data_IF_861425071952
#
_entry.id   IF_861425071952
#
_cell.length_a   1.000
_cell.length_b   1.000
_cell.length_c   1.000
_cell.angle_alpha   90.00
_cell.angle_beta   90.00
_cell.angle_gamma   90.00
#
_symmetry.space_group_name_H-M   'P 1'
#
loop_
_entity.id
_entity.type
_entity.pdbx_description
1 polymer ?
#
# COMPACT_ATOMS: atom_id res chain seq x y z
N UNK A 1 43.04 -45.94 11.75
CA UNK A 1 41.51 -45.13 11.39
C UNK A 1 42.53 -43.90 10.30
N UNK A 2 41.99 -43.95 9.04
CA UNK A 2 43.22 -43.13 8.28
C UNK A 2 42.56 -41.83 7.79
N UNK A 3 42.99 -40.91 7.98
CA UNK A 3 42.89 -39.56 8.14
C UNK A 3 43.38 -38.90 6.46
N UNK A 4 42.27 -38.84 5.92
CA UNK A 4 42.21 -38.52 4.37
C UNK A 4 42.62 -37.02 4.52
N UNK A 5 43.80 -36.47 4.19
CA UNK A 5 43.66 -34.92 3.34
C UNK A 5 43.64 -35.16 2.36
N UNK A 6 42.76 -33.97 2.18
CA UNK A 6 42.64 -33.20 0.72
C UNK A 6 43.31 -32.33 0.37
N UNK A 7 44.16 -32.48 -0.77
CA UNK A 7 45.60 -31.32 -0.86
C UNK A 7 44.05 -30.42 -1.80
N UNK A 8 44.11 -28.90 -1.29
CA UNK A 8 43.83 -28.18 -2.61
C UNK A 8 45.22 -27.40 -2.85
N UNK A 9 44.92 -27.58 -4.59
CA UNK A 9 46.46 -27.30 -5.36
C UNK A 9 46.00 -25.91 -5.59
N UNK A 10 46.57 -25.09 -5.17
CA UNK A 10 46.52 -23.27 -5.71
C UNK A 10 47.16 -23.47 -7.27
N UNK A 11 46.46 -24.01 -8.16
CA UNK A 11 47.17 -22.79 -9.46
C UNK A 11 47.46 -21.57 -9.98
N UNK A 12 48.20 -21.15 -9.21
CA UNK A 12 48.54 -19.58 -9.67
C UNK A 12 48.99 -19.50 -10.98
N UNK A 13 47.70 -19.52 -12.25
CA UNK A 13 48.50 -19.09 -13.75
C UNK A 13 48.07 -17.72 -13.48
N UNK A 14 49.48 -17.02 -13.89
CA UNK A 14 49.87 -15.43 -14.16
C UNK A 14 49.06 -15.31 -15.33
N UNK A 15 47.89 -14.03 -15.05
CA UNK A 15 47.40 -13.67 -16.32
C UNK A 15 48.32 -12.36 -16.43
N UNK A 16 49.06 -12.53 -17.27
CA UNK A 16 49.71 -11.42 -18.09
C UNK A 16 48.64 -10.24 -18.63
N UNK A 17 48.30 -9.25 -18.14
CA UNK A 17 47.62 -7.68 -18.17
C UNK A 17 47.65 -7.62 -20.04
N UNK A 18 47.06 -8.13 -20.83
CA UNK A 18 46.41 -8.04 -22.16
C UNK A 18 45.18 -7.08 -21.68
N UNK A 19 45.43 -5.86 -22.14
CA UNK A 19 44.45 -4.88 -21.71
C UNK A 19 43.05 -5.37 -22.84
N UNK A 20 42.17 -6.02 -22.49
CA UNK A 20 41.32 -5.92 -23.67
C UNK A 20 40.78 -4.98 -22.97
N UNK A 21 40.80 -3.73 -23.92
CA UNK A 21 39.43 -2.80 -24.21
C UNK A 21 38.08 -4.25 -24.35
N UNK A 22 37.65 -3.88 -23.16
CA UNK A 22 36.09 -4.27 -23.61
C UNK A 22 35.13 -2.81 -24.05
N UNK A 23 35.43 -2.58 -25.24
CA UNK A 23 34.46 -1.77 -25.91
C UNK A 23 33.30 -2.55 -25.60
N UNK A 24 32.73 -1.47 -24.36
CA UNK A 24 31.06 -1.81 -24.11
C UNK A 24 30.56 -1.89 -25.52
N UNK A 25 29.58 -2.99 -26.62
CA UNK A 25 29.01 -2.67 -27.60
C UNK A 25 27.74 -1.82 -26.89
N UNK A 26 27.88 -0.44 -26.74
CA UNK A 26 26.51 0.02 -26.39
C UNK A 26 25.93 -0.07 -27.52
N UNK A 27 25.71 -0.78 -28.73
CA UNK A 27 25.05 -0.69 -29.89
C UNK A 27 23.31 -0.75 -29.67
N UNK A 28 22.67 -0.36 -30.66
CA UNK A 28 20.96 -0.57 -30.07
C UNK A 28 21.02 -2.03 -30.63
N UNK A 29 20.18 -2.85 -29.67
CA UNK A 29 20.06 -4.31 -29.86
C UNK A 29 18.37 -4.43 -30.16
N UNK A 30 18.73 -5.49 -31.32
CA UNK A 30 17.17 -5.80 -31.96
C UNK A 30 16.60 -6.86 -30.87
N UNK A 31 15.14 -6.15 -30.64
CA UNK A 31 14.10 -7.34 -30.34
C UNK A 31 13.36 -8.02 -31.26
N UNK A 32 12.84 -8.89 -32.35
CA UNK A 32 12.28 -9.30 -32.65
C UNK A 32 10.28 -10.14 -32.20
N UNK A 33 9.72 -10.03 -32.92
CA UNK A 33 8.81 -10.85 -32.16
C UNK A 33 8.34 -11.50 -33.48
N UNK A 34 8.05 -12.91 -32.83
CA UNK A 34 7.31 -13.93 -33.81
C UNK A 34 6.31 -14.51 -33.06
N UNK A 35 5.25 -13.75 -34.27
CA UNK A 35 3.41 -13.92 -33.69
C UNK A 35 3.13 -15.52 -33.57
N UNK A 36 4.17 -16.53 -34.20
CA UNK A 36 3.25 -17.86 -34.19
C UNK A 36 2.13 -17.66 -34.74
N UNK A 37 1.94 -16.99 -35.82
CA UNK A 37 0.83 -16.90 -36.53
C UNK A 37 -0.26 -16.41 -36.13
N UNK A 38 -0.12 -15.82 -35.22
CA UNK A 38 -0.82 -14.00 -34.91
C UNK A 38 -1.02 -13.28 -35.65
N UNK A 39 -1.30 -12.05 -35.72
CA UNK A 39 -0.73 -10.73 -35.63
C UNK A 39 0.58 -10.20 -36.05
N UNK A 40 0.69 -9.51 -36.93
CA UNK A 40 2.06 -9.39 -37.00
C UNK A 40 2.68 -8.23 -35.72
N UNK A 41 3.75 -8.31 -35.22
CA UNK A 41 4.20 -7.15 -34.67
C UNK A 41 5.76 -6.82 -34.96
N UNK A 42 5.65 -5.16 -34.53
CA UNK A 42 7.07 -4.36 -35.49
C UNK A 42 7.98 -4.60 -34.40
N UNK A 43 9.42 -5.30 -35.35
CA UNK A 43 10.48 -5.19 -34.01
C UNK A 43 10.80 -3.79 -33.59
N UNK A 44 11.84 -3.89 -32.31
CA UNK A 44 12.24 -2.52 -31.99
C UNK A 44 13.41 -2.41 -32.13
N UNK A 45 14.20 -1.48 -31.63
CA UNK A 45 15.55 -1.07 -31.68
C UNK A 45 15.76 -0.47 -29.82
N UNK A 46 16.43 -0.84 -29.09
CA UNK A 46 17.15 -0.99 -27.88
C UNK A 46 18.41 -0.65 -27.19
N UNK A 47 18.50 0.62 -26.52
CA UNK A 47 19.47 0.90 -26.52
C UNK A 47 19.80 0.14 -25.20
N UNK A 48 21.24 -0.59 -24.75
CA UNK A 48 21.73 -1.84 -24.00
C UNK A 48 21.42 -1.46 -22.90
N UNK A 49 20.27 -2.25 -22.05
CA UNK A 49 20.33 -2.32 -21.05
C UNK A 49 18.78 -1.45 -20.71
N UNK A 50 18.09 -0.67 -21.96
CA UNK A 50 17.46 0.31 -21.42
C UNK A 50 16.09 -0.74 -21.32
N UNK A 51 15.02 -0.34 -20.63
CA UNK A 51 13.75 -0.82 -20.12
C UNK A 51 13.04 -0.86 -21.69
N UNK A 52 12.02 -1.53 -22.22
CA UNK A 52 11.01 -1.33 -23.10
C UNK A 52 9.66 -2.08 -23.05
N UNK A 53 9.31 -1.14 -23.77
CA UNK A 53 7.65 -1.82 -23.18
C UNK A 53 7.32 -2.71 -23.99
N UNK A 54 6.26 -3.78 -23.61
CA UNK A 54 5.79 -4.83 -25.06
C UNK A 54 5.26 -3.97 -25.75
N UNK A 55 5.40 -4.30 -26.86
CA UNK A 55 4.30 -3.85 -28.57
C UNK A 55 2.74 -4.18 -28.07
N UNK A 56 2.31 -3.85 -28.80
CA UNK A 56 0.54 -3.99 -28.96
C UNK A 56 0.73 -5.77 -28.81
N UNK A 57 -0.48 -6.37 -27.70
CA UNK A 57 -0.86 -7.55 -28.05
C UNK A 57 -1.17 -7.96 -29.32
N UNK A 58 -0.68 -9.25 -30.00
CA UNK A 58 -1.12 -9.68 -31.13
C UNK A 58 -2.50 -10.39 -31.33
N UNK A 59 -3.07 -11.04 -31.76
CA UNK A 59 -4.64 -11.81 -32.11
C UNK A 59 -4.27 -12.86 -32.99
N UNK A 60 -4.87 -13.90 -32.57
CA UNK A 60 -4.93 -15.24 -33.58
C UNK A 60 -6.06 -15.51 -33.36
N UNK A 61 -6.98 -15.43 -34.13
CA UNK A 61 -8.78 -16.57 -34.51
C UNK A 61 -8.38 -17.74 -33.91
N UNK A 62 -9.27 -18.08 -32.77
CA UNK A 62 -9.36 -18.99 -31.97
C UNK A 62 -8.51 -19.20 -31.06
N UNK A 63 -7.74 -18.22 -30.66
CA UNK A 63 -6.49 -18.66 -29.47
C UNK A 63 -6.63 -17.59 -28.93
N UNK A 64 -6.38 -17.74 -27.69
CA UNK A 64 -5.89 -16.77 -26.81
C UNK A 64 -4.24 -16.01 -26.17
N UNK A 65 -3.80 -15.08 -26.33
CA UNK A 65 -2.64 -14.62 -26.15
C UNK A 65 -2.06 -14.93 -24.67
N UNK A 66 -0.52 -16.10 -24.61
CA UNK A 66 -0.19 -16.72 -23.15
C UNK A 66 1.01 -15.87 -22.74
N UNK A 67 1.32 -14.47 -23.62
CA UNK A 67 2.54 -13.91 -23.40
C UNK A 67 3.94 -14.62 -24.14
N UNK A 68 4.86 -13.94 -23.72
CA UNK A 68 5.90 -13.61 -24.98
C UNK A 68 7.32 -14.40 -24.17
N UNK A 69 7.46 -15.57 -25.03
CA UNK A 69 8.94 -16.30 -24.18
C UNK A 69 10.48 -16.18 -25.22
N UNK A 70 11.13 -16.08 -24.24
CA UNK A 70 12.68 -16.02 -25.05
C UNK A 70 13.06 -17.41 -26.05
N UNK A 71 12.26 -18.31 -25.70
CA UNK A 71 12.51 -19.49 -26.42
C UNK A 71 11.69 -20.42 -27.09
N UNK A 72 11.31 -21.21 -28.61
CA UNK A 72 10.15 -21.46 -28.90
C UNK A 72 9.80 -22.83 -28.40
N UNK A 73 10.34 -23.35 -27.29
CA UNK A 73 9.55 -24.36 -26.33
C UNK A 73 9.12 -23.86 -25.46
N UNK A 74 8.85 -22.75 -24.89
CA UNK A 74 7.94 -21.95 -23.99
C UNK A 74 8.36 -22.17 -22.73
N UNK A 75 9.78 -22.49 -22.51
CA UNK A 75 10.73 -22.81 -21.42
C UNK A 75 10.69 -21.57 -20.61
N UNK A 76 10.95 -20.67 -20.77
CA UNK A 76 11.42 -19.04 -20.38
C UNK A 76 10.49 -18.03 -20.67
N UNK A 77 9.77 -17.44 -19.98
CA UNK A 77 8.59 -16.25 -19.96
C UNK A 77 9.43 -14.92 -20.11
N UNK A 78 9.17 -14.22 -20.84
CA UNK A 78 9.67 -12.96 -20.65
C UNK A 78 9.24 -12.04 -19.82
N UNK A 79 9.76 -11.47 -19.04
CA UNK A 79 9.78 -10.08 -18.40
C UNK A 79 10.22 -8.76 -18.32
N UNK A 80 9.09 -7.99 -18.84
CA UNK A 80 9.62 -6.84 -19.46
C UNK A 80 10.41 -5.74 -18.21
N UNK A 81 10.56 -6.13 -17.47
CA UNK A 81 11.01 -5.55 -16.10
C UNK A 81 12.38 -5.17 -16.13
N UNK A 82 13.51 -5.95 -16.95
CA UNK A 82 14.84 -5.63 -17.67
C UNK A 82 15.34 -4.70 -18.92
N UNK A 83 16.02 -4.63 -19.03
CA UNK A 83 16.65 -4.23 -20.62
C UNK A 83 17.32 -5.61 -21.19
N UNK A 84 17.52 -5.74 -22.59
CA UNK A 84 18.22 -6.32 -22.95
C UNK A 84 19.77 -6.14 -23.23
N UNK A 85 20.78 -6.95 -23.29
CA UNK A 85 21.92 -6.62 -23.77
C UNK A 85 22.69 -7.61 -24.90
N UNK A 86 21.60 -8.09 -25.53
CA UNK A 86 21.43 -8.92 -27.06
C UNK A 86 20.58 -8.78 -28.03
N UNK A 87 20.52 -9.21 -28.68
CA UNK A 87 19.90 -9.04 -30.04
C UNK A 87 18.92 -10.64 -29.62
N UNK A 88 17.52 -10.34 -29.44
CA UNK A 88 16.80 -11.21 -29.22
C UNK A 88 15.27 -11.37 -29.97
N UNK A 89 14.90 -12.65 -30.00
CA UNK A 89 13.68 -13.06 -30.66
C UNK A 89 12.88 -13.06 -29.56
N UNK A 90 11.90 -12.90 -29.03
CA UNK A 90 10.30 -13.08 -28.56
C UNK A 90 9.42 -13.91 -29.61
N UNK A 91 8.77 -15.01 -28.63
CA UNK A 91 8.05 -16.54 -29.47
C UNK A 91 6.86 -16.09 -28.64
N UNK A 92 5.89 -15.93 -29.94
CA UNK A 92 4.36 -15.36 -28.94
C UNK A 92 4.25 -17.21 -28.91
N UNK A 93 3.10 -17.33 -27.81
CA UNK A 93 2.84 -18.08 -27.17
C UNK A 93 0.96 -18.56 -27.22
N UNK A 94 0.37 -19.22 -27.94
CA UNK A 94 -1.14 -19.62 -28.05
C UNK A 94 -1.05 -20.37 -27.48
N UNK A 95 -2.87 -20.69 -26.92
CA UNK A 95 -3.55 -21.62 -26.49
C UNK A 95 -4.80 -21.47 -26.84
N UNK A 96 -5.71 -22.90 -27.04
CA UNK A 96 -6.76 -22.39 -27.59
C UNK A 96 -7.96 -22.25 -26.49
N UNK A 97 -8.98 -21.78 -27.25
CA UNK A 97 -10.10 -21.21 -26.39
C UNK A 97 -11.07 -22.85 -25.78
N UNK A 98 -10.58 -23.66 -26.22
CA UNK A 98 -10.87 -24.85 -25.92
C UNK A 98 -10.39 -25.61 -24.76
N UNK A 99 -8.65 -25.53 -24.69
CA UNK A 99 -7.70 -25.29 -23.95
C UNK A 99 -7.69 -24.02 -22.64
N UNK A 100 -8.90 -23.32 -22.95
CA UNK A 100 -8.56 -22.31 -21.95
C UNK A 100 -9.54 -23.04 -20.88
N UNK A 101 -8.45 -23.31 -19.46
CA UNK A 101 -8.86 -23.04 -18.23
C UNK A 101 -10.08 -24.26 -18.05
N UNK A 102 -9.63 -25.29 -17.59
CA UNK A 102 -10.38 -26.18 -16.53
C UNK A 102 -10.30 -25.03 -15.49
N UNK A 103 -11.26 -25.49 -14.05
CA UNK A 103 -10.46 -24.22 -12.82
C UNK A 103 -9.43 -24.47 -12.25
N UNK A 104 -9.13 -25.92 -12.61
CA UNK A 104 -7.47 -25.73 -11.98
C UNK A 104 -6.72 -24.81 -12.64
N UNK A 105 -6.59 -24.19 -13.91
CA UNK A 105 -5.84 -23.83 -14.65
C UNK A 105 -5.98 -22.28 -14.44
N UNK A 106 -7.64 -21.96 -14.19
CA UNK A 106 -7.40 -20.69 -13.70
C UNK A 106 -6.98 -20.22 -12.33
N UNK A 107 -7.16 -21.09 -11.04
CA UNK A 107 -6.80 -20.98 -9.85
C UNK A 107 -5.11 -21.03 -9.97
N UNK A 108 -4.52 -21.63 -10.32
CA UNK A 108 -3.22 -21.60 -10.92
C UNK A 108 -2.71 -20.71 -11.34
N UNK A 109 -3.59 -19.99 -12.36
CA UNK A 109 -3.12 -18.79 -13.17
C UNK A 109 -3.20 -17.65 -12.05
N UNK A 110 -4.53 -17.55 -11.28
CA UNK A 110 -4.55 -16.39 -9.92
C UNK A 110 -3.52 -16.68 -9.00
N UNK A 111 -3.43 -17.81 -8.59
CA UNK A 111 -2.73 -18.13 -7.26
C UNK A 111 -1.54 -17.65 -8.03
N UNK A 112 -0.41 -17.51 -9.12
CA UNK A 112 0.95 -17.27 -9.61
C UNK A 112 0.71 -15.59 -10.17
N UNK A 113 -0.63 -15.02 -9.89
CA UNK A 113 -0.49 -13.59 -9.85
C UNK A 113 -0.99 -12.99 -9.04
N UNK A 114 -1.12 -13.89 -7.72
CA UNK A 114 -1.63 -13.53 -6.28
C UNK A 114 -0.16 -14.06 -5.16
N UNK A 115 0.91 -14.82 -6.15
CA UNK A 115 2.24 -14.94 -5.85
C UNK A 115 2.75 -13.85 -5.84
N UNK A 116 2.76 -13.37 -6.81
CA UNK A 116 3.82 -12.65 -7.62
C UNK A 116 3.78 -10.74 -6.83
N UNK A 117 3.19 -10.61 -5.93
CA UNK A 117 2.85 -9.44 -5.36
C UNK A 117 1.49 -8.93 -4.77
N UNK A 118 0.83 -9.82 -4.97
CA UNK A 118 -0.69 -9.69 -4.69
C UNK A 118 -1.64 -10.54 -3.72
N UNK A 119 -0.30 -11.39 -3.06
CA UNK A 119 -1.18 -12.67 -2.36
C UNK A 119 -1.08 -12.29 -0.44
N UNK A 120 -0.95 -11.11 -0.28
CA UNK A 120 -1.33 -10.78 1.11
C UNK A 120 -2.43 -9.78 0.97
N UNK A 121 -3.10 -9.25 -0.07
CA UNK A 121 -3.76 -8.25 0.29
C UNK A 121 -5.87 -9.14 -0.37
N UNK A 122 -5.99 -10.11 -0.78
CA UNK A 122 -6.97 -11.02 -0.85
C UNK A 122 -7.14 -11.67 0.49
N UNK A 123 -7.99 -11.91 1.13
CA UNK A 123 -8.08 -13.11 1.70
C UNK A 123 -8.53 -14.49 1.06
N UNK A 124 -8.27 -15.71 1.56
CA UNK A 124 -8.53 -17.41 0.58
C UNK A 124 -10.23 -16.83 0.53
N UNK A 125 -11.38 -16.39 1.06
CA UNK A 125 -12.70 -16.04 0.60
C UNK A 125 -12.90 -15.61 -0.17
N UNK A 126 -11.92 -13.98 -0.01
CA UNK A 126 -12.40 -13.12 -1.03
C UNK A 126 -12.08 -13.62 -2.26
N UNK A 127 -10.80 -14.19 -2.57
CA UNK A 127 -9.62 -15.19 -3.23
C UNK A 127 -11.17 -15.86 -4.18
N UNK A 128 -11.37 -16.83 -3.36
CA UNK A 128 -12.74 -17.71 -3.73
C UNK A 128 -13.95 -17.40 -4.46
N UNK A 129 -14.07 -16.21 -4.10
CA UNK A 129 -15.47 -15.68 -4.88
C UNK A 129 -15.06 -14.70 -5.56
N UNK A 130 -14.14 -14.08 -5.89
CA UNK A 130 -13.57 -13.35 -7.28
C UNK A 130 -13.10 -14.66 -8.66
N UNK A 131 -12.72 -15.77 -7.80
CA UNK A 131 -12.61 -17.09 -8.90
C UNK A 131 -13.76 -17.68 -9.10
N UNK A 132 -14.80 -17.80 -8.17
CA UNK A 132 -16.20 -18.44 -8.63
C UNK A 132 -16.82 -17.11 -9.67
N UNK A 133 -16.94 -16.09 -9.31
CA UNK A 133 -17.59 -14.86 -10.34
C UNK A 133 -16.97 -14.85 -11.57
N UNK A 134 -15.52 -15.05 -11.78
CA UNK A 134 -14.94 -14.96 -12.78
C UNK A 134 -15.05 -16.22 -13.52
N UNK A 135 -15.51 -17.17 -13.25
CA UNK A 135 -15.39 -18.71 -13.94
C UNK A 135 -16.96 -18.50 -14.08
N UNK A 136 -17.82 -18.24 -13.62
CA UNK A 136 -19.30 -18.36 -13.51
C UNK A 136 -19.75 -17.33 -14.40
N UNK A 137 -19.14 -16.11 -15.08
CA UNK A 137 -19.22 -15.55 -15.99
C UNK A 137 -18.86 -15.40 -17.09
N UNK A 138 -17.86 -16.46 -16.94
CA UNK A 138 -17.07 -16.95 -18.82
C UNK A 138 -16.35 -15.60 -19.37
N UNK A 139 -15.93 -14.86 -18.49
CA UNK A 139 -15.25 -13.47 -19.05
C UNK A 139 -13.69 -14.31 -18.65
N UNK A 140 -12.85 -13.84 -20.06
CA UNK A 140 -11.55 -13.96 -19.76
C UNK A 140 -10.97 -13.39 -19.22
N UNK A 141 -10.30 -13.26 -17.51
CA UNK A 141 -9.44 -12.30 -16.74
C UNK A 141 -8.06 -12.16 -17.90
N UNK A 142 -8.41 -10.89 -18.27
CA UNK A 142 -7.20 -10.13 -18.96
C UNK A 142 -6.16 -9.32 -17.26
N UNK A 143 -5.15 -9.18 -17.77
CA UNK A 143 -4.43 -8.42 -16.81
C UNK A 143 -4.83 -7.17 -16.77
N UNK A 144 -5.54 -6.78 -17.40
CA UNK A 144 -6.20 -5.13 -17.41
C UNK A 144 -7.49 -5.29 -16.83
N UNK A 145 -8.19 -6.35 -16.27
CA UNK A 145 -9.19 -6.78 -15.78
C UNK A 145 -9.34 -6.73 -14.61
N UNK A 146 -7.65 -7.30 -14.18
CA UNK A 146 -7.22 -7.49 -12.51
C UNK A 146 -7.01 -6.39 -12.02
N UNK A 147 -6.55 -5.34 -13.03
CA UNK A 147 -5.90 -3.69 -12.86
C UNK A 147 -7.13 -3.11 -12.37
N UNK A 148 -8.19 -3.16 -13.21
CA UNK A 148 -9.82 -2.16 -13.24
C UNK A 148 -10.43 -3.03 -12.08
N UNK A 149 -10.46 -4.02 -11.55
CA UNK A 149 -10.62 -4.70 -9.92
C UNK A 149 -10.27 -4.16 -9.05
N UNK A 150 -8.75 -3.73 -9.21
CA UNK A 150 -8.14 -3.77 -7.98
C UNK A 150 -7.82 -2.24 -7.54
N UNK A 151 -8.01 -1.56 -8.71
CA UNK A 151 -8.83 0.17 -8.51
C UNK A 151 -9.74 0.57 -8.10
N UNK A 152 -10.88 -0.27 -8.90
CA UNK A 152 -12.38 -0.48 -8.22
C UNK A 152 -12.19 -0.76 -6.76
N UNK A 153 -11.41 -1.76 -6.20
CA UNK A 153 -11.56 -1.86 -5.22
C UNK A 153 -11.25 -1.02 -3.70
N UNK A 154 -9.47 -0.26 -4.53
CA UNK A 154 -8.82 0.83 -3.87
C UNK A 154 -10.02 2.04 -3.84
N UNK A 155 -10.42 2.57 -4.62
CA UNK A 155 -11.63 3.77 -4.51
C UNK A 155 -12.21 3.32 -3.89
N UNK A 156 -13.40 2.18 -3.73
CA UNK A 156 -14.45 2.09 -3.05
C UNK A 156 -13.63 2.20 -1.80
N UNK A 157 -12.95 1.48 -1.20
CA UNK A 157 -12.17 1.37 -0.04
C UNK A 157 -12.32 2.70 0.72
N UNK A 158 -11.49 3.52 -0.39
CA UNK A 158 -10.60 4.62 0.65
C UNK A 158 -11.93 5.99 0.59
N UNK A 159 -13.20 5.73 -0.54
CA UNK A 159 -14.21 5.96 -0.09
C UNK A 159 -15.18 5.90 1.01
N UNK A 160 -15.24 4.86 1.42
CA UNK A 160 -15.95 4.26 2.77
C UNK A 160 -14.80 4.93 3.55
N UNK A 161 -13.91 4.03 3.75
CA UNK A 161 -12.95 5.08 4.79
C UNK A 161 -13.12 6.32 5.58
N UNK A 162 -12.84 7.46 4.06
CA UNK A 162 -12.80 8.47 4.48
C UNK A 162 -13.85 9.26 5.21
N UNK A 163 -15.29 8.59 5.41
CA UNK A 163 -16.59 8.77 6.33
C UNK A 163 -16.09 8.42 7.58
N UNK A 164 -15.24 7.53 7.74
CA UNK A 164 -15.03 7.26 9.43
C UNK A 164 -13.62 8.32 10.01
N UNK A 165 -13.37 8.96 9.09
CA UNK A 165 -11.81 9.99 9.15
C UNK A 165 -12.50 11.15 9.20
N UNK A 166 -12.70 12.09 10.90
CA UNK A 166 -12.91 13.49 10.50
C UNK A 166 -11.88 14.77 11.11
N UNK A 167 -12.37 15.87 10.58
CA UNK A 167 -11.74 17.26 10.89
C UNK A 167 -12.14 17.47 12.15
N UNK A 168 -10.65 17.68 12.77
CA UNK A 168 -11.03 18.44 14.53
C UNK A 168 -10.43 19.86 14.36
N UNK A 169 -10.97 21.04 14.49
CA UNK A 169 -10.61 22.21 14.77
C UNK A 169 -10.33 22.16 16.49
N UNK A 170 -9.69 23.39 16.44
CA UNK A 170 -8.98 23.82 18.59
C UNK A 170 -9.33 25.18 17.61
N UNK A 171 -10.01 25.60 18.87
CA UNK A 171 -10.10 27.17 19.08
C UNK A 171 -9.30 27.82 20.14
N UNK A 172 -8.85 29.14 19.92
CA UNK A 172 -8.40 30.26 21.13
C UNK A 172 -9.63 31.56 20.94
N UNK A 173 -10.81 31.37 22.32
CA UNK A 173 -11.56 32.18 21.86
C UNK A 173 -12.88 31.82 20.63
N UNK A 174 -12.64 32.59 19.60
CA UNK A 174 -13.94 32.14 18.43
C UNK A 174 -13.01 31.99 17.50
N UNK A 175 -11.28 31.98 17.58
CA UNK A 175 -10.53 32.05 15.93
C UNK A 175 -10.46 30.49 15.91
N UNK A 176 -10.34 29.81 14.77
CA UNK A 176 -9.22 28.69 15.09
C UNK A 176 -8.25 28.79 15.41
N UNK A 177 -7.74 28.13 16.14
CA UNK A 177 -6.10 28.06 16.63
C UNK A 177 -4.59 27.07 16.09
N UNK A 178 -5.74 26.14 16.10
CA UNK A 178 -5.30 24.64 15.40
C UNK A 178 -6.21 23.72 14.79
N UNK A 179 -5.55 22.28 14.75
CA UNK A 179 -6.53 21.46 14.40
C UNK A 179 -5.72 19.81 14.16
N UNK A 180 -6.35 19.24 13.57
CA UNK A 180 -6.41 17.84 13.32
C UNK A 180 -7.04 16.83 12.71
N UNK A 181 -6.92 15.48 12.28
CA UNK A 181 -7.58 14.50 12.21
C UNK A 181 -8.55 13.78 13.45
N UNK A 182 -9.32 12.88 13.49
CA UNK A 182 -9.51 11.92 14.23
C UNK A 182 -10.36 11.08 13.74
N UNK A 183 -10.60 10.20 13.81
CA UNK A 183 -11.23 8.49 13.88
C UNK A 183 -12.59 7.94 14.34
N UNK A 184 -13.56 7.91 13.70
CA UNK A 184 -15.05 7.48 14.60
C UNK A 184 -14.77 6.23 14.49
N UNK A 185 -14.49 5.39 15.51
CA UNK A 185 -14.12 4.15 15.77
C UNK A 185 -15.21 3.19 16.95
N UNK A 186 -15.87 4.23 17.78
CA UNK A 186 -17.03 3.55 18.27
C UNK A 186 -18.21 4.06 18.67
N UNK A 187 -19.67 3.96 19.31
CA UNK A 187 -20.63 4.22 19.08
C UNK A 187 -21.56 3.61 19.74
N UNK A 188 -21.87 4.29 21.39
CA UNK A 188 -22.72 3.53 22.28
C UNK A 188 -24.07 4.65 22.22
N UNK A 189 -25.44 4.06 22.12
CA UNK A 189 -26.42 4.86 21.77
C UNK A 189 -26.19 6.04 20.61
N UNK A 190 -26.67 6.82 21.01
CA UNK A 190 -26.28 8.42 20.13
C UNK A 190 -25.04 9.12 20.43
N UNK A 191 -23.76 8.37 21.04
CA UNK A 191 -22.83 9.25 21.64
C UNK A 191 -21.53 8.28 21.10
N UNK A 192 -20.86 9.51 20.10
CA UNK A 192 -19.95 8.99 19.06
C UNK A 192 -18.28 9.25 19.65
N UNK A 193 -17.74 8.18 19.53
CA UNK A 193 -15.84 8.21 20.32
C UNK A 193 -15.26 8.34 18.98
N UNK A 194 -14.72 9.30 19.22
CA UNK A 194 -13.49 9.85 17.57
C UNK A 194 -11.96 9.50 18.77
N UNK A 195 -10.94 8.86 18.11
CA UNK A 195 -9.67 8.95 18.52
C UNK A 195 -9.09 9.77 17.55
N UNK A 196 -7.52 10.40 18.50
CA UNK A 196 -6.84 11.42 17.98
C UNK A 196 -5.74 11.70 18.68
N UNK A 197 -4.79 12.39 18.23
CA UNK A 197 -3.61 12.44 19.13
C UNK A 197 -3.85 12.98 20.46
N UNK A 198 -2.76 12.98 21.26
CA UNK A 198 -3.02 13.64 22.52
C UNK A 198 -2.27 15.36 22.06
N UNK A 199 -1.41 15.63 21.01
CA UNK A 199 -1.01 16.65 20.61
C UNK A 199 -1.75 17.61 20.07
N UNK A 200 -2.53 17.59 19.36
CA UNK A 200 -4.21 17.79 18.55
C UNK A 200 -5.03 18.43 18.98
N UNK A 201 -5.28 17.97 20.78
CA UNK A 201 -6.20 18.19 21.92
C UNK A 201 -4.94 19.44 22.68
N UNK A 202 -3.83 19.28 23.06
CA UNK A 202 -3.36 19.81 23.95
C UNK A 202 -3.32 21.15 24.07
N UNK A 203 -3.69 21.64 25.18
CA UNK A 203 -3.75 22.96 25.77
C UNK A 203 -4.87 23.37 25.76
N UNK A 204 -6.09 22.99 25.28
CA UNK A 204 -7.68 22.65 24.85
C UNK A 204 -8.49 22.30 25.70
N UNK A 205 -9.57 23.08 26.28
CA UNK A 205 -10.62 22.16 27.51
C UNK A 205 -11.83 22.48 26.06
N UNK A 206 -12.94 21.05 26.63
CA UNK A 206 -14.04 20.48 25.65
C UNK A 206 -14.62 21.42 25.06
N UNK A 207 -15.16 22.81 25.45
CA UNK A 207 -15.29 23.84 24.93
C UNK A 207 -14.97 24.92 23.42
N UNK A 208 -13.68 24.04 23.24
CA UNK A 208 -13.03 24.68 22.31
C UNK A 208 -12.57 23.79 21.41
N UNK A 209 -13.39 22.66 21.31
CA UNK A 209 -13.01 21.63 20.20
C UNK A 209 -14.99 21.89 19.09
N UNK A 210 -14.47 21.60 17.81
CA UNK A 210 -15.28 21.12 16.90
C UNK A 210 -15.36 20.05 16.30
N UNK A 211 -16.17 19.51 15.47
CA UNK A 211 -15.73 18.17 14.49
C UNK A 211 -16.08 18.50 13.17
N UNK A 212 -15.67 18.17 11.99
CA UNK A 212 -16.10 18.13 10.68
C UNK A 212 -16.24 17.01 10.03
N UNK A 213 -17.40 16.32 9.96
CA UNK A 213 -17.45 14.77 9.60
C UNK A 213 -18.00 15.15 7.99
N UNK A 214 -17.08 14.18 7.35
CA UNK A 214 -17.82 13.86 5.62
C UNK A 214 -18.01 12.56 5.82
N UNK A 215 -19.33 12.75 4.91
CA UNK A 215 -20.44 11.72 4.49
C UNK A 215 -20.52 11.66 2.74
N UNK A 216 -21.28 10.58 2.35
CA UNK A 216 -22.22 10.65 1.12
C UNK A 216 -22.29 11.82 0.74
N UNK A 217 -23.55 12.36 1.72
CA UNK A 217 -24.55 13.08 1.31
C UNK A 217 -24.00 14.64 2.29
N UNK A 218 -22.70 14.88 1.84
CA UNK A 218 -22.16 16.36 2.34
C UNK A 218 -21.81 16.53 3.64
N UNK A 219 -21.82 17.29 4.55
CA UNK A 219 -20.82 17.81 5.65
C UNK A 219 -21.63 17.98 7.06
N UNK A 220 -21.56 16.87 7.90
CA UNK A 220 -22.03 17.38 9.00
C UNK A 220 -21.19 17.98 10.40
N UNK A 221 -21.36 18.97 10.98
CA UNK A 221 -20.34 20.20 11.49
C UNK A 221 -21.15 19.60 13.37
N UNK A 222 -20.34 19.22 13.82
CA UNK A 222 -20.57 19.39 15.38
C UNK A 222 -19.50 20.43 16.09
N UNK A 223 -20.51 21.53 16.18
CA UNK A 223 -20.35 22.70 16.49
C UNK A 223 -18.98 22.63 17.73
N UNK A 224 -18.40 23.59 18.19
CA UNK A 224 -17.76 24.17 19.23
C UNK A 224 -18.65 24.22 20.59
N UNK A 225 -18.43 23.34 21.96
CA UNK A 225 -18.55 23.28 22.59
C UNK A 225 -19.59 21.66 22.73
N UNK A 226 -20.12 21.16 21.57
CA UNK A 226 -21.07 19.81 21.73
C UNK A 226 -20.21 18.59 21.62
N UNK A 227 -18.35 19.31 22.00
CA UNK A 227 -17.24 18.16 22.04
C UNK A 227 -16.74 17.89 23.29
N UNK A 228 -16.49 16.98 23.65
CA UNK A 228 -16.06 16.69 25.25
C UNK A 228 -14.85 16.02 24.85
N UNK A 229 -13.86 16.35 25.88
CA UNK A 229 -12.48 15.41 25.87
C UNK A 229 -13.00 14.60 26.94
N UNK A 230 -12.52 13.03 26.81
CA UNK A 230 -13.00 11.72 27.84
C UNK A 230 -12.11 11.38 28.13
N UNK A 231 -10.32 11.21 27.77
CA UNK A 231 -9.60 11.02 28.42
C UNK A 231 -8.26 11.72 27.02
N UNK A 232 -7.39 11.57 27.91
CA UNK A 232 -5.85 11.69 27.34
C UNK A 232 -4.51 11.29 27.69
N UNK A 233 -3.77 10.73 27.19
CA UNK A 233 -2.56 10.16 27.23
C UNK A 233 -1.26 10.39 26.73
N UNK A 234 -0.85 11.27 27.29
CA UNK A 234 0.88 12.35 26.94
C UNK A 234 1.68 11.06 26.27
N UNK A 235 2.02 10.37 27.34
CA UNK A 235 3.07 9.00 27.18
C UNK A 235 3.01 8.55 25.87
N UNK A 236 1.29 8.45 25.34
CA UNK A 236 1.17 7.55 24.41
C UNK A 236 0.63 8.46 23.04
N UNK A 237 0.91 9.63 23.28
CA UNK A 237 0.17 10.97 22.00
C UNK A 237 -1.48 10.43 21.72
N UNK A 238 -2.27 9.83 22.63
CA UNK A 238 -3.82 9.33 22.33
C UNK A 238 -4.69 10.50 23.45
N UNK A 239 -5.94 10.37 22.41
CA UNK A 239 -6.74 11.13 23.19
C UNK A 239 -7.90 10.80 22.55
N UNK A 240 -9.20 10.80 23.30
CA UNK A 240 -10.42 9.99 22.89
C UNK A 240 -11.44 11.59 22.97
N UNK A 241 -12.12 11.91 21.93
CA UNK A 241 -13.02 13.11 22.07
C UNK A 241 -14.40 12.15 21.95
N UNK A 242 -15.38 12.73 22.50
CA UNK A 242 -16.77 11.96 22.29
C UNK A 242 -17.83 13.19 21.86
N UNK A 243 -18.69 13.09 21.26
CA UNK A 243 -19.86 13.92 20.73
C UNK A 243 -21.29 13.14 20.50
N UNK A 244 -22.34 13.65 20.42
CA UNK A 244 -23.69 12.70 20.63
C UNK A 244 -24.25 13.25 18.84
N UNK A 245 -24.74 12.88 18.44
CA UNK A 245 -25.75 12.38 16.82
C UNK A 245 -26.68 11.72 16.93
N UNK A 246 -27.33 12.06 15.94
CA UNK A 246 -28.60 10.99 15.49
C UNK A 246 -28.59 10.74 14.28
N UNK A 247 -27.25 11.55 13.42
CA UNK A 247 -26.83 10.64 12.44
C UNK A 247 -26.04 9.60 12.53
N UNK A 248 -26.86 8.51 11.16
CA UNK A 248 -25.67 6.97 11.33
C UNK A 248 -25.03 7.46 10.60
N UNK A 249 -23.65 7.52 11.26
CA UNK A 249 -22.38 7.79 10.61
C UNK A 249 -21.54 6.20 10.30
N UNK A 250 -20.39 6.17 10.15
CA UNK A 250 -19.79 5.32 9.66
C UNK A 250 -18.60 4.97 10.76
N UNK A 251 -18.39 4.34 11.12
CA UNK A 251 -17.43 3.86 12.09
C UNK A 251 -16.24 2.87 11.08
N UNK A 252 -15.11 3.01 11.45
CA UNK A 252 -13.66 2.35 11.00
C UNK A 252 -13.58 0.91 11.57
N UNK A 253 -13.46 -0.07 10.48
CA UNK A 253 -12.79 -1.45 11.25
C UNK A 253 -11.61 -1.29 11.54
N UNK A 254 -11.60 -1.96 12.64
CA UNK A 254 -9.97 -2.32 13.45
C UNK A 254 -9.62 -3.59 12.63
N UNK A 255 -8.20 -3.46 12.38
CA UNK A 255 -6.96 -4.17 11.88
C UNK A 255 -6.50 -4.85 13.03
N UNK A 256 -5.54 -5.76 12.87
CA UNK A 256 -4.43 -6.35 13.94
C UNK A 256 -3.26 -6.16 13.39
N UNK A 257 -2.26 -6.55 14.50
CA UNK A 257 -0.41 -6.44 14.10
C UNK A 257 -0.50 -7.43 13.55
N UNK A 258 -1.31 -8.74 13.96
CA UNK A 258 -0.77 -10.11 13.19
C UNK A 258 -1.11 -10.08 11.88
N UNK A 259 -2.21 -9.22 11.48
CA UNK A 259 -2.15 -9.00 9.92
C UNK A 259 -1.16 -8.50 8.87
N UNK A 260 -0.22 -7.45 9.64
CA UNK A 260 0.45 -6.89 9.11
C UNK A 260 2.09 -7.05 8.45
N UNK A 261 2.39 -6.93 7.38
CA UNK A 261 3.41 -7.01 6.90
C UNK A 261 4.63 -5.81 6.26
N UNK A 262 5.84 -6.31 6.71
CA UNK A 262 6.70 -5.36 5.87
C UNK A 262 6.78 -5.22 4.48
N UNK A 263 6.17 -4.02 3.34
CA UNK A 263 5.97 -4.03 1.64
C UNK A 263 4.54 -4.13 1.93
N UNK A 264 3.85 -4.12 2.52
CA UNK A 264 2.28 -4.33 2.57
C UNK A 264 1.78 -2.86 2.95
N UNK A 265 1.15 -2.45 1.19
CA UNK A 265 0.31 -1.37 0.77
C UNK A 265 -0.48 -0.59 2.07
N UNK A 266 0.02 0.43 2.20
CA UNK A 266 -1.28 1.52 3.24
C UNK A 266 -1.42 2.69 2.85
N UNK A 267 -2.12 2.86 3.46
CA UNK A 267 -3.22 4.82 3.25
C UNK A 267 -3.30 5.15 3.90
N UNK A 268 -2.71 6.48 4.18
CA UNK A 268 -2.90 7.42 5.21
C UNK A 268 -4.18 8.50 4.71
N UNK A 269 -4.84 8.74 6.03
CA UNK A 269 -6.20 9.25 5.57
C UNK A 269 -6.07 10.33 6.56
N UNK A 270 -6.33 11.51 6.37
CA UNK A 270 -6.69 12.62 7.01
C UNK A 270 -7.17 14.07 6.49
N UNK A 271 -6.93 14.99 7.51
CA UNK A 271 -7.14 16.86 6.98
C UNK A 271 -5.82 17.78 7.07
N UNK A 272 -4.64 17.06 6.45
CA UNK A 272 -3.71 18.01 6.20
C UNK A 272 -3.73 19.74 5.75
N UNK A 273 -3.68 20.40 6.42
CA UNK A 273 -3.47 22.28 6.09
C UNK A 273 -4.84 22.74 5.15
N UNK A 274 -6.19 22.29 6.24
CA UNK A 274 -7.41 22.61 5.81
C UNK A 274 -7.70 21.44 4.71
N UNK A 275 -6.97 20.82 4.10
CA UNK A 275 -7.54 20.15 2.94
C UNK A 275 -7.94 19.10 3.40
N UNK A 276 -9.61 19.14 3.64
CA UNK A 276 -9.97 17.64 4.05
C UNK A 276 -9.79 16.56 2.97
N UNK A 277 -9.86 15.14 4.17
CA UNK A 277 -10.31 14.08 3.02
C UNK A 277 -8.94 13.64 2.37
N UNK A 278 -7.69 14.28 2.43
CA UNK A 278 -6.38 13.77 1.61
C UNK A 278 -6.25 12.44 1.86
N UNK A 279 -5.57 12.58 1.20
CA UNK A 279 -5.05 10.39 0.85
C UNK A 279 -3.69 10.28 0.68
N UNK A 280 -2.87 10.01 1.69
CA UNK A 280 -1.57 9.23 0.97
C UNK A 280 -1.38 8.19 0.75
N UNK A 281 -0.72 7.43 -0.22
CA UNK A 281 -0.10 5.96 0.07
C UNK A 281 0.79 5.73 0.17
N UNK A 282 1.42 4.66 0.22
CA UNK A 282 2.65 3.96 1.05
C UNK A 282 2.98 2.15 1.21
N UNK A 283 3.69 1.79 1.48
CA UNK A 283 4.10 1.16 2.53
C UNK A 283 4.60 0.76 3.84
N UNK A 284 4.30 -0.40 4.36
CA UNK A 284 5.03 -0.26 5.66
C UNK A 284 6.42 -0.85 5.70
N UNK A 285 6.83 -0.12 6.05
CA UNK A 285 8.77 -0.34 6.12
C UNK A 285 9.01 -0.91 7.50
N UNK A 286 8.17 -0.68 8.38
CA UNK A 286 8.80 -1.33 9.59
C UNK A 286 7.84 -1.52 10.61
N UNK A 287 7.43 -2.65 11.38
CA UNK A 287 6.19 -3.37 12.11
C UNK A 287 6.04 -2.57 13.45
N UNK A 288 7.41 -2.27 14.37
CA UNK A 288 7.41 -2.27 15.56
C UNK A 288 8.31 -1.48 16.01
N UNK A 289 8.99 -0.07 15.70
CA UNK A 289 9.61 1.00 16.23
C UNK A 289 9.17 1.20 17.62
N UNK A 290 10.13 1.13 18.39
CA UNK A 290 10.30 1.75 19.44
C UNK A 290 10.47 3.51 19.73
N UNK A 291 9.93 4.10 19.96
CA UNK A 291 9.53 5.79 19.98
C UNK A 291 9.76 6.13 21.42
N UNK A 292 10.12 5.43 22.24
CA UNK A 292 10.21 5.97 23.81
C UNK A 292 11.32 6.38 24.00
N UNK A 293 11.01 7.64 24.22
CA UNK A 293 12.15 8.89 24.46
C UNK A 293 12.12 9.06 26.22
N UNK A 294 13.42 10.03 26.52
CA UNK A 294 13.41 10.68 27.81
C UNK A 294 12.50 11.83 28.29
N UNK A 295 11.66 12.58 27.75
CA UNK A 295 10.84 13.25 27.18
C UNK A 295 8.99 12.51 28.21
N UNK A 296 9.07 11.48 27.77
CA UNK A 296 8.14 10.72 28.77
C UNK A 296 7.15 9.92 27.56
N UNK A 297 7.70 10.16 26.36
CA UNK A 297 7.16 9.47 25.17
C UNK A 297 6.96 7.80 25.57
N UNK A 298 5.98 6.90 25.21
CA UNK A 298 6.15 5.80 25.29
C UNK A 298 5.28 4.87 24.31
N UNK A 299 5.74 4.99 22.83
CA UNK A 299 5.03 4.14 22.46
C UNK A 299 5.63 3.23 21.45
N UNK A 300 4.70 1.95 20.71
CA UNK A 300 5.27 1.49 19.96
C UNK A 300 4.43 1.99 18.09
N UNK A 301 5.82 2.45 17.31
CA UNK A 301 4.79 2.95 16.14
C UNK A 301 5.11 1.73 14.83
N UNK A 302 4.21 2.12 13.81
CA UNK A 302 4.98 1.32 12.60
C UNK A 302 5.30 2.75 11.49
N UNK A 303 6.42 2.17 10.91
CA UNK A 303 7.08 2.89 10.06
C UNK A 303 6.58 2.88 8.84
N UNK A 304 5.96 3.70 7.63
CA UNK A 304 5.33 3.49 6.63
C UNK A 304 5.91 4.68 5.58
N UNK A 305 6.15 4.63 4.29
CA UNK A 305 6.51 5.76 3.49
C UNK A 305 5.03 6.33 2.94
N UNK A 306 3.75 6.04 3.53
CA UNK A 306 3.09 7.09 2.61
C UNK A 306 3.44 8.26 3.51
N UNK A 307 3.47 9.62 2.75
CA UNK A 307 3.36 11.04 2.83
C UNK A 307 2.19 11.26 4.14
N UNK A 308 3.28 11.71 5.87
CA UNK A 308 2.63 12.72 6.54
C UNK A 308 2.97 13.56 6.43
N UNK A 309 1.87 14.81 6.44
CA UNK A 309 1.24 16.30 6.77
C UNK A 309 0.93 17.03 7.98
N UNK A 310 1.46 18.05 8.23
CA UNK A 310 0.66 19.24 9.68
C UNK A 310 -0.69 18.38 9.49
N UNK A 311 -1.41 18.43 10.19
CA UNK A 311 -2.80 18.22 10.07
C UNK A 311 -3.85 16.59 9.51
N UNK A 312 -2.60 15.86 9.57
CA UNK A 312 -2.80 13.88 9.49
C UNK A 312 -2.08 13.04 10.55
N UNK A 313 -2.38 14.33 11.91
CA UNK A 313 -1.52 13.51 13.04
C UNK A 313 -3.41 13.32 13.62
N UNK A 314 -3.77 11.90 14.09
CA UNK A 314 -5.03 11.60 14.57
C UNK A 314 -5.99 11.15 13.40
N UNK A 315 -5.45 10.78 12.40
CA UNK A 315 -5.75 10.21 10.87
C UNK A 315 -5.64 8.87 11.40
N UNK A 316 -6.45 8.37 10.16
CA UNK A 316 -6.02 6.69 10.28
C UNK A 316 -4.81 5.91 9.07
N UNK A 317 -4.23 5.50 9.61
CA UNK A 317 -3.34 4.58 8.70
C UNK A 317 -4.44 3.23 8.07
N UNK A 318 -4.41 2.86 7.21
CA UNK A 318 -5.35 1.70 6.67
C UNK A 318 -4.82 0.73 5.82
N UNK A 319 -4.79 -0.52 6.07
CA UNK A 319 -4.24 -1.39 5.07
C UNK A 319 -5.45 -1.76 3.79
N UNK A 320 -4.94 -2.30 2.89
CA UNK A 320 -5.82 -2.43 1.23
C UNK A 320 -7.53 -2.40 1.64
N UNK A 321 -7.56 -3.01 2.63
CA UNK A 321 -9.16 -3.59 3.36
C UNK A 321 -9.46 -2.43 4.13
N UNK A 322 -9.40 -1.28 3.98
CA UNK A 322 -9.88 -0.29 4.43
C UNK A 322 -9.57 -0.45 6.95
N UNK A 323 -8.73 -1.57 6.67
CA UNK A 323 -9.00 -1.86 8.10
C UNK A 323 -7.78 -0.95 8.67
N UNK A 324 -7.64 -0.28 10.28
CA UNK A 324 -7.27 0.84 11.03
C UNK A 324 -6.20 0.07 11.42
N UNK A 325 -4.95 0.22 10.82
CA UNK A 325 -3.19 -0.70 11.24
C UNK A 325 -2.86 0.66 12.13
N UNK A 326 -2.84 1.80 12.24
CA UNK A 326 -1.97 2.63 13.13
C UNK A 326 -2.82 4.27 12.96
N UNK A 327 -2.53 4.68 14.03
CA UNK A 327 -3.15 6.11 14.28
C UNK A 327 -1.79 7.21 13.39
N UNK A 328 -2.02 7.65 12.79
CA UNK A 328 -1.14 8.86 12.09
C UNK A 328 -0.16 9.40 12.99
N UNK A 329 0.55 9.27 13.33
CA UNK A 329 1.50 10.62 14.64
C UNK A 329 2.21 11.38 13.57
N UNK A 330 3.44 11.49 13.05
CA UNK A 330 4.73 11.84 13.02
C UNK A 330 5.28 11.87 11.50
N UNK A 331 6.18 12.80 11.14
CA UNK A 331 7.12 12.46 10.03
C UNK A 331 8.42 12.70 11.10
N UNK A 332 9.51 11.90 10.28
CA UNK A 332 10.67 12.03 11.08
C UNK A 332 11.21 13.76 10.65
N UNK A 333 11.50 14.26 11.83
CA UNK A 333 12.32 15.86 11.19
C UNK A 333 14.15 15.46 12.13
N UNK A 334 14.77 15.70 10.63
CA UNK A 334 16.13 16.07 11.30
C UNK A 334 16.71 17.00 12.07
N UNK A 335 17.19 16.75 13.06
CA UNK A 335 17.45 17.94 14.09
C UNK A 335 18.34 18.94 13.65
N UNK A 336 19.52 18.18 12.79
CA UNK A 336 20.69 19.05 12.31
C UNK A 336 20.02 19.79 11.11
N UNK A 337 19.07 19.38 10.08
CA UNK A 337 18.66 19.79 9.20
C UNK A 337 17.90 20.92 8.93
N UNK A 338 16.40 20.29 10.61
CA UNK A 338 15.19 21.34 10.47
C UNK A 338 14.42 21.18 9.23
N UNK A 339 14.11 19.76 8.79
CA UNK A 339 13.96 19.67 7.77
C UNK A 339 13.24 18.48 7.98
N UNK A 340 11.90 17.79 7.34
CA UNK A 340 11.26 16.27 7.55
C UNK A 340 12.17 15.62 6.39
N UNK A 341 11.96 14.26 6.69
CA UNK A 341 13.37 13.18 5.82
C UNK A 341 11.86 12.53 4.97
N UNK A 342 11.98 12.68 3.91
CA UNK A 342 10.81 11.68 3.26
C UNK A 342 10.99 10.58 3.55
N UNK A 343 9.90 9.53 3.52
CA UNK A 343 9.49 8.26 3.08
C UNK A 343 9.97 7.49 4.68
N UNK A 344 10.15 8.62 5.70
CA UNK A 344 10.09 7.90 7.04
C UNK A 344 8.91 9.12 7.89
N UNK A 345 7.72 8.62 8.15
CA UNK A 345 6.69 8.24 8.96
C UNK A 345 5.84 7.28 9.83
N UNK A 346 5.47 7.77 10.55
CA UNK A 346 5.25 6.54 11.55
C UNK A 346 3.66 6.87 12.00
N UNK A 347 2.81 5.94 12.64
CA UNK A 347 1.57 5.27 13.23
C UNK A 347 2.09 4.64 14.66
N UNK A 348 0.71 5.31 15.62
CA UNK A 348 1.01 4.44 16.83
C UNK A 348 0.20 3.04 16.06
N UNK A 349 1.00 1.97 16.79
CA UNK A 349 0.31 0.89 15.94
C UNK A 349 -1.05 0.47 16.99
N UNK A 350 -1.99 -0.39 15.93
CA UNK A 350 -3.16 -0.78 16.49
C UNK A 350 -3.28 -1.40 17.41
N UNK A 351 -2.64 -2.56 17.67
CA UNK A 351 -2.69 -3.24 19.20
C UNK A 351 -1.91 -2.49 20.55
N UNK A 352 -1.04 -0.85 19.86
CA UNK A 352 -0.73 0.00 21.11
C UNK A 352 -2.26 0.40 21.20
N UNK A 353 -2.61 1.18 20.63
CA UNK A 353 -4.35 2.14 20.78
C UNK A 353 -5.23 1.35 21.27
N UNK A 354 -5.11 -0.05 20.87
CA UNK A 354 -6.10 -0.59 21.56
C UNK A 354 -5.73 -1.05 23.25
N UNK A 355 -4.95 -1.46 23.33
CA UNK A 355 -4.23 -1.49 25.02
C UNK A 355 -4.86 -0.03 25.75
N UNK A 356 -4.10 1.06 25.15
CA UNK A 356 -4.45 2.62 25.65
C UNK A 356 -5.66 2.71 25.57
N UNK A 357 -6.28 2.57 24.83
CA UNK A 357 -8.16 3.21 24.65
C UNK A 357 -9.19 2.59 25.85
N UNK A 358 -8.19 1.39 25.87
CA UNK A 358 -9.18 0.83 27.38
C UNK A 358 -8.92 1.58 28.36
N UNK A 359 -8.28 2.55 28.47
CA UNK A 359 -7.94 3.39 29.75
C UNK A 359 -8.04 4.68 29.87
N UNK A 360 -8.58 4.88 28.24
CA UNK A 360 -9.38 6.58 28.23
C UNK A 360 -10.63 6.70 27.70
N UNK A 361 -11.20 5.48 28.09
CA UNK A 361 -12.92 5.55 28.07
C UNK A 361 -13.27 5.75 29.46
#
# INVERSE_FOLDING_TARGET
MKKVLLAVSLVLIGLTLYGCNLESSDGPYSVTFDSRGGTPVTGLSVDGNTLFLPPEVPTKPGYLFAGWFLDPEYLYQMSFSSGTVANITLYAKWVTASESLDEAAIRLIIEDILSDGISGYLNALETELLIESLISSGELITSSTVVELFEAHVTSMIDDVRQSVVMIDTYDGNTIDGGGSGILYKKVGNTYYVLTNEHVVDGYVSSEFAITIFTKNGEIRIPKGSVTLRGKSVANDMAVLRFTSTADLRLIELGSRSTMKVGAMVFAIGSPLDLPNTVTMGIISHLDRDMSDDTGMNTITVQHSAPINPGNSGGALVDIFGRLIGLNNMSYVDEYVGEGIEGLHFAIQIDRVMTILTSLE
#
